data_IF_223780839194
#
_entry.id   IF_223780839194
#
_cell.length_a   1.000
_cell.length_b   1.000
_cell.length_c   1.000
_cell.angle_alpha   90.00
_cell.angle_beta   90.00
_cell.angle_gamma   90.00
#
_symmetry.space_group_name_H-M   'P 1'
#
loop_
_entity.id
_entity.type
_entity.pdbx_description
1 polymer ?
#
# COMPACT_ATOMS: atom_id res chain seq x y z
N UNK A 1 5.50 29.66 7.21
CA UNK A 1 4.14 29.72 7.43
C UNK A 1 3.47 29.42 8.58
N UNK A 2 4.60 28.60 9.43
CA UNK A 2 4.27 27.33 10.62
C UNK A 2 3.37 28.46 11.97
N UNK A 3 4.45 29.71 12.15
CA UNK A 3 3.74 30.91 13.12
C UNK A 3 2.39 31.23 12.66
N UNK A 4 2.04 31.50 11.35
CA UNK A 4 0.76 31.85 10.83
C UNK A 4 -0.10 31.29 10.92
N UNK A 5 0.01 30.14 10.52
CA UNK A 5 -1.19 28.48 11.30
C UNK A 5 -1.48 28.75 12.58
N UNK A 6 -0.26 29.14 13.50
CA UNK A 6 -0.58 28.59 14.37
C UNK A 6 -1.40 29.80 15.30
N UNK A 7 -1.10 31.07 14.51
CA UNK A 7 -2.28 32.23 14.76
C UNK A 7 -3.93 31.65 14.22
N UNK A 8 -3.31 31.62 13.18
CA UNK A 8 -5.11 31.27 12.97
C UNK A 8 -5.67 29.76 13.58
N UNK A 9 -5.27 28.83 13.93
CA UNK A 9 -5.77 27.93 14.76
C UNK A 9 -6.02 28.10 16.01
N UNK A 10 -5.25 29.04 16.71
CA UNK A 10 -5.03 28.94 17.94
C UNK A 10 -5.84 30.71 18.67
N UNK A 11 -5.46 31.95 18.00
CA UNK A 11 -6.15 33.04 18.13
C UNK A 11 -7.16 33.31 17.69
N UNK A 12 -7.02 32.66 16.32
CA UNK A 12 -8.65 32.92 15.26
C UNK A 12 -10.00 31.81 15.27
N UNK A 13 -9.11 31.00 15.66
CA UNK A 13 -10.16 29.59 16.01
C UNK A 13 -10.52 28.82 14.92
N UNK A 14 -9.33 28.93 13.60
CA UNK A 14 -9.90 27.83 12.49
C UNK A 14 -9.24 26.52 12.73
N UNK A 15 -10.54 25.88 13.06
CA UNK A 15 -10.18 24.57 13.39
C UNK A 15 -10.13 23.58 11.74
N UNK A 16 -8.85 22.49 12.33
CA UNK A 16 -8.51 21.77 10.36
C UNK A 16 -8.34 22.59 9.51
N UNK A 17 -7.54 23.59 9.99
CA UNK A 17 -6.79 24.02 8.60
C UNK A 17 -5.30 23.30 8.77
N UNK A 18 -4.66 22.91 7.50
CA UNK A 18 -3.88 22.18 6.86
C UNK A 18 -3.05 23.16 6.29
N UNK A 19 -1.62 22.47 6.10
CA UNK A 19 -0.68 23.30 5.41
C UNK A 19 -0.01 22.20 4.68
N UNK A 20 0.83 22.39 3.29
CA UNK A 20 1.58 21.76 2.95
C UNK A 20 2.72 22.77 1.96
N UNK A 21 4.11 22.87 2.62
CA UNK A 21 5.22 23.90 1.87
C UNK A 21 3.93 25.35 1.60
N UNK A 22 3.76 25.82 0.78
CA UNK A 22 2.87 26.88 0.27
C UNK A 22 1.71 26.52 0.08
N UNK A 23 0.97 25.83 -0.05
CA UNK A 23 -0.62 25.38 -0.26
C UNK A 23 -0.90 25.11 1.16
N UNK A 24 -2.24 26.27 1.68
CA UNK A 24 -2.86 26.07 2.76
C UNK A 24 -4.35 25.50 2.57
N UNK A 25 -5.34 24.32 3.06
CA UNK A 25 -6.32 23.89 2.89
C UNK A 25 -7.05 23.55 4.28
N UNK A 26 -8.48 23.53 3.90
CA UNK A 26 -8.91 22.55 5.33
C UNK A 26 -10.51 22.08 4.90
N UNK A 27 -11.36 22.42 5.54
CA UNK A 27 -12.99 21.88 5.28
C UNK A 27 -13.70 22.85 6.20
N UNK A 28 -15.21 23.27 5.67
CA UNK A 28 -16.09 23.97 5.93
C UNK A 28 -17.53 22.95 5.82
N UNK A 29 -18.68 23.66 6.19
CA UNK A 29 -19.77 22.58 6.30
C UNK A 29 -20.30 23.75 4.65
N UNK A 30 -21.35 22.69 3.50
CA UNK A 30 -21.60 23.23 2.53
C UNK A 30 -22.31 24.92 3.04
N UNK A 31 -22.67 24.88 4.02
CA UNK A 31 -24.02 25.93 4.13
C UNK A 31 -23.43 26.98 4.92
N UNK A 32 -21.76 26.63 5.82
CA UNK A 32 -21.06 28.15 6.08
C UNK A 32 -20.50 28.79 4.92
N UNK A 33 -21.45 29.75 4.33
CA UNK A 33 -20.65 30.77 3.18
C UNK A 33 -21.01 31.84 3.82
N UNK A 34 -20.14 32.76 3.35
CA UNK A 34 -20.06 34.49 3.51
C UNK A 34 -19.74 34.84 2.03
N UNK A 35 -20.25 36.02 2.09
CA UNK A 35 -20.05 36.95 1.21
C UNK A 35 -18.28 38.12 1.33
N UNK A 36 -17.40 37.53 0.73
CA UNK A 36 -16.52 37.97 0.83
C UNK A 36 -16.35 39.27 -0.11
N UNK A 37 -16.37 40.55 0.41
CA UNK A 37 -16.11 41.78 0.12
C UNK A 37 -14.80 41.81 -1.38
N UNK A 38 -13.78 41.58 -0.70
CA UNK A 38 -12.22 42.00 -1.31
C UNK A 38 -12.57 40.83 -2.37
N UNK A 39 -12.85 39.90 -2.63
CA UNK A 39 -12.78 39.15 -3.89
C UNK A 39 -14.50 39.04 -4.67
N UNK A 40 -15.10 39.51 -4.13
CA UNK A 40 -16.38 39.67 -4.80
C UNK A 40 -17.15 38.12 -4.55
N UNK A 41 -16.68 37.85 -3.92
CA UNK A 41 -17.36 35.99 -4.45
C UNK A 41 -18.34 35.83 -2.70
N UNK A 42 -19.23 34.37 -2.97
CA UNK A 42 -19.62 33.86 -1.67
C UNK A 42 -18.19 32.58 -1.65
N UNK A 43 -17.86 32.64 -0.40
CA UNK A 43 -16.83 31.41 0.10
C UNK A 43 -17.02 31.10 0.96
N UNK A 44 -16.35 29.72 1.80
CA UNK A 44 -16.67 29.17 2.62
C UNK A 44 -15.79 30.33 3.50
N UNK A 45 -16.57 29.99 5.63
CA UNK A 45 -16.30 30.58 6.11
C UNK A 45 -14.78 30.91 6.98
N UNK A 46 -14.30 29.95 6.90
CA UNK A 46 -13.14 29.29 7.59
C UNK A 46 -12.13 30.26 6.40
N UNK A 47 -12.15 29.97 5.12
CA UNK A 47 -11.63 30.71 4.06
C UNK A 47 -11.43 31.87 4.20
N UNK A 48 -12.70 32.99 4.37
CA UNK A 48 -13.19 34.11 4.31
C UNK A 48 -11.85 34.49 5.71
N UNK A 49 -11.90 34.24 6.65
CA UNK A 49 -10.72 34.57 7.66
C UNK A 49 -9.75 33.89 7.68
N UNK A 50 -8.87 32.92 7.14
CA UNK A 50 -7.84 33.11 6.49
C UNK A 50 -6.98 34.10 5.71
N UNK A 51 -8.14 34.86 4.84
CA UNK A 51 -7.79 35.45 3.96
C UNK A 51 -7.67 36.73 4.80
N UNK A 52 -8.22 37.22 5.26
CA UNK A 52 -8.84 38.16 6.61
C UNK A 52 -7.38 38.48 7.39
N UNK A 53 -6.93 37.15 7.91
CA UNK A 53 -5.69 37.26 8.63
C UNK A 53 -4.57 37.32 7.78
N UNK A 54 -4.47 37.03 6.56
CA UNK A 54 -3.00 37.39 5.35
C UNK A 54 -3.26 38.67 5.33
N UNK A 55 -4.47 39.45 5.03
CA UNK A 55 -4.42 40.72 4.75
C UNK A 55 -4.18 41.42 6.09
N UNK A 56 -4.34 41.17 7.16
CA UNK A 56 -3.92 41.91 8.49
C UNK A 56 -2.62 41.35 8.97
N UNK A 57 -1.58 40.44 8.13
CA UNK A 57 -0.67 40.16 8.29
C UNK A 57 0.07 40.58 6.76
N UNK A 58 -0.69 41.33 5.84
CA UNK A 58 0.55 41.76 4.64
C UNK A 58 0.79 40.99 3.87
N UNK A 59 0.95 39.53 3.77
CA UNK A 59 0.74 38.41 3.32
C UNK A 59 -0.16 38.55 1.99
N UNK A 60 0.69 38.55 0.59
CA UNK A 60 0.23 38.30 -0.92
C UNK A 60 -0.50 37.00 -0.97
N UNK A 61 -1.39 36.95 -1.63
CA UNK A 61 -2.47 35.74 -2.41
C UNK A 61 -3.07 35.92 -3.39
N UNK A 62 -3.24 34.93 -4.31
CA UNK A 62 -3.83 35.49 -5.78
C UNK A 62 -5.07 34.69 -5.92
N UNK A 63 -5.77 35.34 -5.95
CA UNK A 63 -7.47 35.22 -6.33
C UNK A 63 -7.53 33.95 -6.51
N UNK A 64 -6.88 34.00 -8.31
CA UNK A 64 -7.36 32.64 -9.36
C UNK A 64 -6.40 31.16 -8.28
N UNK A 65 -6.12 31.40 -7.39
CA UNK A 65 -5.71 30.22 -6.46
C UNK A 65 -6.40 29.93 -4.93
N UNK A 66 -7.38 30.71 -4.84
CA UNK A 66 -8.65 30.91 -4.05
C UNK A 66 -9.63 30.08 -3.97
N UNK A 67 -9.72 28.39 -3.85
CA UNK A 67 -10.33 27.29 -4.95
C UNK A 67 -11.59 27.17 -3.60
N UNK A 68 -12.27 26.86 -3.87
CA UNK A 68 -13.24 25.85 -3.04
C UNK A 68 -14.29 25.37 -3.66
N UNK A 69 -14.86 23.87 -3.52
CA UNK A 69 -15.83 23.20 -3.70
C UNK A 69 -15.38 21.49 -3.48
N UNK A 70 -15.72 20.80 -3.88
CA UNK A 70 -15.92 19.57 -3.67
C UNK A 70 -16.09 19.10 -4.81
N UNK A 71 -15.57 18.14 -5.59
CA UNK A 71 -13.96 17.72 -5.77
C UNK A 71 -13.17 18.88 -5.78
N UNK A 72 -12.19 18.82 -5.14
CA UNK A 72 -11.13 19.68 -4.85
C UNK A 72 -9.27 19.24 -5.32
N UNK A 73 -8.34 20.06 -6.13
CA UNK A 73 -7.29 19.75 -6.26
C UNK A 73 -6.84 20.48 -4.93
N UNK A 74 -6.48 19.65 -4.32
CA UNK A 74 -5.01 19.80 -3.03
C UNK A 74 -3.98 19.09 -3.24
N UNK A 75 -3.03 19.70 -3.02
CA UNK A 75 -1.57 18.95 -3.44
C UNK A 75 -1.07 18.21 -4.56
N UNK A 76 -2.10 18.64 -5.93
CA UNK A 76 -1.98 18.01 -6.66
C UNK A 76 -3.01 16.30 -6.67
N UNK A 77 -3.18 16.48 -5.81
CA UNK A 77 -4.37 15.14 -5.53
C UNK A 77 -5.75 15.95 -5.77
N UNK A 78 -6.85 15.13 -6.37
CA UNK A 78 -7.97 15.32 -6.45
C UNK A 78 -8.64 14.75 -5.08
N UNK A 79 -9.31 15.97 -4.35
CA UNK A 79 -9.93 15.15 -2.94
C UNK A 79 -11.71 15.31 -3.01
N UNK A 80 -12.41 14.39 -2.83
CA UNK A 80 -13.68 14.51 -2.77
C UNK A 80 -13.61 14.22 -1.18
N UNK A 81 -14.47 15.28 -0.11
CA UNK A 81 -14.87 14.97 1.16
C UNK A 81 -15.57 14.52 1.29
N UNK A 82 -16.94 14.42 0.27
CA UNK A 82 -18.21 13.93 0.20
C UNK A 82 -17.67 12.32 0.33
N UNK A 83 -17.25 12.00 -0.79
CA UNK A 83 -17.11 10.46 -1.11
C UNK A 83 -15.73 10.03 0.16
N UNK A 84 -15.06 10.74 0.65
CA UNK A 84 -14.08 10.36 1.71
C UNK A 84 -13.01 9.71 0.83
N UNK A 85 -12.30 10.06 -0.20
CA UNK A 85 -11.99 9.45 -1.24
C UNK A 85 -10.42 10.77 -1.73
N UNK A 86 -9.72 10.31 -1.92
CA UNK A 86 -8.05 10.82 -2.29
C UNK A 86 -7.36 9.86 -3.82
N UNK A 87 -7.75 10.94 -4.33
CA UNK A 87 -6.96 10.24 -6.32
C UNK A 87 -6.39 11.05 -6.99
N UNK A 88 -5.71 10.60 -8.10
CA UNK A 88 -4.87 11.38 -8.95
C UNK A 88 -5.59 12.17 -9.69
N UNK A 89 -5.88 13.51 -9.82
CA UNK A 89 -6.28 14.09 -11.68
C UNK A 89 -5.86 13.39 -12.58
N UNK A 90 -7.25 12.94 -13.59
CA UNK A 90 -7.26 12.46 -14.54
C UNK A 90 -6.38 12.46 -15.81
N UNK A 91 -5.99 13.69 -15.48
CA UNK A 91 -5.07 14.46 -16.33
C UNK A 91 -2.85 14.20 -15.82
N UNK A 92 -2.95 13.97 -14.75
CA UNK A 92 -2.09 13.38 -13.85
C UNK A 92 -1.22 12.01 -13.87
N UNK A 93 -2.68 11.37 -13.84
CA UNK A 93 -2.68 9.80 -13.88
C UNK A 93 -2.56 9.26 -15.32
N UNK A 94 -3.35 10.12 -16.21
CA UNK A 94 -2.34 9.69 -18.00
C UNK A 94 -0.87 10.18 -17.76
N UNK A 95 -0.18 11.41 -17.77
CA UNK A 95 0.91 12.27 -17.59
C UNK A 95 1.86 10.71 -16.70
N UNK A 96 1.19 10.40 -15.84
CA UNK A 96 2.42 8.98 -14.59
C UNK A 96 2.38 7.84 -16.08
N UNK A 97 1.15 7.12 -16.41
CA UNK A 97 1.52 6.26 -17.22
C UNK A 97 2.00 6.55 -18.36
N UNK A 98 1.96 7.37 -19.03
CA UNK A 98 3.10 8.02 -20.30
C UNK A 98 4.40 7.91 -20.34
N UNK A 99 4.59 8.43 -19.16
CA UNK A 99 5.81 8.94 -18.38
C UNK A 99 6.49 7.36 -18.06
N UNK A 100 5.80 6.21 -17.63
CA UNK A 100 6.56 5.14 -17.33
C UNK A 100 6.61 4.00 -18.48
N UNK A 101 5.39 4.52 -19.31
CA UNK A 101 5.56 3.88 -21.05
C UNK A 101 7.28 3.99 -21.71
N UNK A 102 6.84 5.38 -21.51
CA UNK A 102 8.39 6.17 -22.85
C UNK A 102 9.28 5.82 -21.84
N UNK A 103 8.77 5.49 -20.58
CA UNK A 103 10.59 5.57 -19.58
C UNK A 103 10.84 3.83 -20.26
N UNK A 104 10.49 2.66 -20.49
CA UNK A 104 10.59 1.32 -21.13
C UNK A 104 10.81 1.17 -22.30
N UNK A 105 9.81 1.71 -23.04
CA UNK A 105 9.95 1.88 -24.58
C UNK A 105 10.91 2.45 -24.97
N UNK A 106 11.45 3.40 -24.88
CA UNK A 106 12.42 3.89 -25.28
C UNK A 106 13.76 2.72 -25.81
N UNK A 107 14.05 3.58 -27.10
CA UNK A 107 15.07 2.82 -27.84
C UNK A 107 16.55 2.25 -27.49
N UNK A 108 16.87 3.54 -26.28
CA UNK A 108 18.20 3.67 -25.86
C UNK A 108 17.82 3.29 -24.46
N UNK A 109 18.80 1.62 -23.67
CA UNK A 109 18.37 1.44 -22.68
C UNK A 109 19.16 2.10 -21.51
N UNK A 110 20.08 2.89 -22.37
CA UNK A 110 20.68 3.85 -21.44
C UNK A 110 20.06 4.93 -21.04
N UNK A 111 19.43 5.77 -19.76
CA UNK A 111 19.29 6.87 -19.17
C UNK A 111 19.97 7.77 -18.31
N UNK A 112 20.23 8.89 -18.01
CA UNK A 112 21.15 9.57 -17.22
C UNK A 112 20.46 9.21 -15.52
N UNK A 113 20.95 9.29 -14.87
CA UNK A 113 20.70 8.82 -13.47
C UNK A 113 19.41 9.93 -12.89
N UNK A 114 19.84 11.33 -13.62
CA UNK A 114 18.65 12.00 -12.97
C UNK A 114 17.06 11.39 -13.64
N UNK A 115 17.00 11.01 -14.85
CA UNK A 115 16.01 10.53 -15.65
C UNK A 115 15.28 9.36 -14.51
N UNK A 116 15.79 8.62 -14.02
CA UNK A 116 15.74 7.54 -12.88
C UNK A 116 14.79 8.29 -12.09
N UNK A 117 15.93 9.12 -11.33
CA UNK A 117 15.11 9.70 -10.14
C UNK A 117 14.07 10.94 -10.04
N UNK A 118 13.96 11.24 -11.52
CA UNK A 118 12.42 12.35 -11.87
C UNK A 118 11.78 11.11 -11.80
N UNK A 119 11.92 9.85 -12.37
CA UNK A 119 10.53 8.47 -12.92
C UNK A 119 10.44 8.16 -11.18
N UNK A 120 11.21 7.92 -10.50
CA UNK A 120 11.24 7.14 -9.28
C UNK A 120 10.22 8.29 -8.38
N UNK A 121 10.83 9.41 -8.56
CA UNK A 121 9.96 11.03 -7.80
C UNK A 121 7.80 11.02 -7.89
N UNK A 122 8.42 11.13 -9.25
CA UNK A 122 6.74 10.95 -9.71
C UNK A 122 5.79 9.77 -9.40
N UNK A 123 6.63 9.06 -9.47
CA UNK A 123 5.97 7.07 -8.70
C UNK A 123 5.62 7.27 -7.89
N UNK A 124 6.65 7.78 -6.54
CA UNK A 124 6.58 7.77 -5.30
C UNK A 124 5.71 8.52 -4.69
N UNK A 125 5.68 10.02 -5.55
CA UNK A 125 4.28 10.82 -4.92
C UNK A 125 2.91 10.18 -5.72
N UNK A 126 2.59 9.28 -6.46
CA UNK A 126 1.50 8.68 -6.92
C UNK A 126 1.30 7.36 -5.73
N UNK A 127 2.20 7.01 -5.03
CA UNK A 127 2.17 6.02 -3.74
C UNK A 127 1.01 6.41 -2.58
N UNK A 128 0.32 7.83 -2.52
CA UNK A 128 -0.11 8.57 -1.94
C UNK A 128 -1.23 7.79 -1.70
N UNK A 129 -2.06 7.53 -3.39
CA UNK A 129 -2.95 7.08 -3.47
C UNK A 129 -3.24 5.68 -4.14
N UNK A 130 -1.96 5.47 -4.11
CA UNK A 130 -1.48 3.99 -4.98
C UNK A 130 -0.85 3.23 -3.89
N UNK A 131 -1.07 2.63 -2.85
CA UNK A 131 -0.09 2.81 -1.60
C UNK A 131 0.49 1.33 -1.91
N UNK A 132 -0.13 0.07 -2.32
CA UNK A 132 -0.06 -0.90 -3.11
C UNK A 132 0.84 -1.16 -3.96
N UNK A 133 0.69 -0.24 -4.85
CA UNK A 133 2.13 -0.69 -5.85
C UNK A 133 3.07 -0.32 -5.52
N UNK A 134 3.79 -0.06 -4.26
CA UNK A 134 5.12 0.39 -3.99
C UNK A 134 6.06 -1.03 -4.57
N UNK A 135 5.66 -2.15 -4.95
CA UNK A 135 6.60 -3.22 -4.98
C UNK A 135 7.70 -2.84 -6.31
N UNK A 136 6.39 -2.00 -7.22
CA UNK A 136 6.79 -1.20 -8.69
C UNK A 136 8.27 -0.54 -8.70
N UNK A 137 8.44 -0.25 -7.31
CA UNK A 137 9.60 0.51 -7.11
C UNK A 137 10.78 -0.32 -6.47
N UNK A 138 10.80 -1.48 -6.50
CA UNK A 138 11.70 -2.60 -6.46
C UNK A 138 12.94 -2.14 -6.89
N UNK A 139 12.70 -2.70 -8.22
CA UNK A 139 14.27 -2.54 -8.92
C UNK A 139 15.17 -0.90 -9.39
N UNK A 140 14.44 -0.15 -9.38
CA UNK A 140 14.19 1.10 -9.91
C UNK A 140 15.28 1.34 -8.62
N UNK A 141 15.18 1.32 -7.16
CA UNK A 141 15.50 1.96 -6.35
C UNK A 141 17.22 1.16 -5.78
N UNK A 142 16.89 -0.20 -6.45
CA UNK A 142 18.10 -1.32 -6.26
C UNK A 142 19.14 -0.54 -7.17
N UNK A 143 18.80 -0.11 -8.16
CA UNK A 143 19.88 0.37 -9.45
C UNK A 143 19.83 2.03 -9.31
N UNK A 144 19.32 2.49 -8.45
CA UNK A 144 19.56 4.17 -8.32
C UNK A 144 20.53 4.14 -6.97
N UNK A 145 20.20 3.10 -6.08
CA UNK A 145 21.20 3.23 -4.36
C UNK A 145 22.48 3.25 -4.65
N UNK A 146 22.58 4.26 -4.06
CA UNK A 146 24.31 4.54 -3.85
C UNK A 146 24.76 5.75 -4.88
N UNK A 147 23.79 5.73 -6.13
CA UNK A 147 24.31 6.45 -6.79
C UNK A 147 24.31 8.66 -7.03
N UNK A 148 25.57 9.13 -6.78
CA UNK A 148 25.14 10.44 -6.74
C UNK A 148 25.53 11.04 -8.03
N UNK A 149 25.83 10.83 -9.05
CA UNK A 149 26.29 11.36 -10.49
C UNK A 149 25.16 11.26 -10.98
N UNK A 150 24.50 12.50 -11.54
CA UNK A 150 22.95 13.02 -11.67
C UNK A 150 23.32 12.46 -13.47
N UNK A 151 24.85 12.50 -14.32
CA UNK A 151 24.54 12.87 -15.51
C UNK A 151 25.31 10.95 -15.98
N UNK A 152 25.09 10.33 -14.35
CA UNK A 152 26.04 9.02 -14.47
C UNK A 152 24.75 7.82 -15.71
N UNK A 153 24.90 6.75 -16.20
CA UNK A 153 24.34 6.07 -17.11
C UNK A 153 24.31 5.01 -16.02
N UNK A 154 22.84 5.09 -16.57
CA UNK A 154 22.41 4.03 -15.42
C UNK A 154 21.51 2.84 -17.05
N UNK A 155 21.81 1.44 -17.12
CA UNK A 155 21.20 0.84 -17.55
C UNK A 155 19.52 -0.08 -17.21
N UNK A 156 18.85 0.02 -18.03
CA UNK A 156 17.42 -0.57 -18.30
C UNK A 156 17.70 -1.85 -18.45
N UNK A 157 17.12 -2.96 -17.41
CA UNK A 157 17.33 -4.29 -17.64
C UNK A 157 15.60 -4.39 -17.53
N UNK A 158 15.40 -6.12 -17.63
CA UNK A 158 13.97 -6.48 -18.11
C UNK A 158 13.37 -6.83 -16.38
N UNK A 159 13.89 -6.78 -15.49
CA UNK A 159 13.49 -6.50 -14.01
C UNK A 159 12.87 -5.57 -13.54
N UNK A 160 13.54 -4.54 -13.72
CA UNK A 160 13.06 -3.17 -13.94
C UNK A 160 11.69 -2.74 -14.69
N UNK A 161 12.29 -3.49 -16.49
CA UNK A 161 10.20 -3.47 -17.21
C UNK A 161 9.69 -3.94 -16.44
N UNK A 162 9.72 -4.63 -16.24
CA UNK A 162 8.28 -5.93 -15.38
C UNK A 162 8.05 -5.24 -14.27
N UNK A 163 8.45 -4.57 -13.88
CA UNK A 163 7.75 -3.60 -12.31
C UNK A 163 7.50 -2.34 -12.90
N UNK A 164 8.12 -1.83 -13.64
CA UNK A 164 7.62 -0.45 -14.36
C UNK A 164 6.30 -0.76 -14.91
N UNK A 165 6.27 -1.85 -16.08
CA UNK A 165 4.99 -2.32 -16.48
C UNK A 165 3.89 -2.62 -15.32
N UNK A 166 4.10 -3.43 -14.90
CA UNK A 166 3.09 -3.83 -13.54
C UNK A 166 2.41 -2.58 -12.87
N UNK A 167 3.49 -1.51 -12.65
CA UNK A 167 2.88 -0.52 -11.85
C UNK A 167 2.03 0.08 -12.80
N UNK A 168 2.07 0.46 -14.15
CA UNK A 168 1.88 0.96 -15.51
C UNK A 168 -0.17 0.39 -15.50
N UNK A 169 -0.17 -1.22 -15.52
CA UNK A 169 -0.84 -1.61 -15.96
C UNK A 169 -2.00 -1.74 -14.83
N UNK A 170 -1.57 -1.49 -13.29
CA UNK A 170 -2.56 -1.31 -11.76
C UNK A 170 -2.83 0.20 -12.28
N UNK A 171 -2.23 1.28 -12.15
CA UNK A 171 -2.34 2.65 -12.08
C UNK A 171 -3.28 2.42 -13.23
N UNK A 172 -3.57 1.89 -14.46
CA UNK A 172 -4.67 2.01 -15.55
C UNK A 172 -6.00 1.71 -15.41
N UNK A 173 -5.59 0.37 -14.68
CA UNK A 173 -6.41 -0.72 -14.33
C UNK A 173 -7.54 -0.15 -12.78
N UNK A 174 -6.96 0.75 -12.10
CA UNK A 174 -7.20 1.27 -10.52
C UNK A 174 -7.83 2.23 -10.98
N UNK A 175 -9.48 2.89 -10.09
CA UNK A 175 -9.56 4.66 -9.75
C UNK A 175 -8.43 5.16 -9.04
N UNK A 176 -7.83 4.76 -8.93
CA UNK A 176 -6.15 5.62 -7.91
C UNK A 176 -7.12 6.13 -6.27
N UNK A 177 -8.58 5.44 -5.88
CA UNK A 177 -9.00 5.81 -5.14
C UNK A 177 -8.37 5.48 -3.42
N UNK A 178 -7.68 6.36 -2.50
CA UNK A 178 -7.71 5.95 -1.42
C UNK A 178 -8.35 6.17 -0.73
N UNK A 179 -9.69 5.41 -0.01
CA UNK A 179 -10.49 5.41 1.21
C UNK A 179 -9.87 5.61 2.14
N UNK A 180 -10.69 6.37 3.24
CA UNK A 180 -9.84 6.50 4.12
C UNK A 180 -10.39 5.28 5.54
N UNK A 181 -11.50 4.72 5.31
CA UNK A 181 -12.36 3.71 6.01
C UNK A 181 -11.34 2.83 5.54
N UNK A 182 -10.72 2.31 4.65
CA UNK A 182 -9.79 1.46 4.52
C UNK A 182 -7.96 1.94 5.41
N UNK A 183 -7.80 2.72 6.18
CA UNK A 183 -6.86 3.31 7.62
C UNK A 183 -7.75 2.74 8.74
N UNK A 184 -9.01 2.25 9.12
CA UNK A 184 -9.27 2.99 10.05
C UNK A 184 -9.88 1.47 10.82
N UNK A 185 -9.08 0.33 10.87
CA UNK A 185 -10.01 -0.76 11.73
C UNK A 185 -8.40 -1.47 12.08
N UNK A 186 -8.96 -2.16 13.71
CA UNK A 186 -8.09 -2.85 14.48
C UNK A 186 -8.13 -4.47 14.33
N UNK A 187 -7.06 -4.56 13.69
CA UNK A 187 -6.88 -5.71 13.28
C UNK A 187 -6.54 -7.11 14.07
N UNK A 188 -6.77 -7.40 15.38
CA UNK A 188 -7.14 -8.06 16.13
C UNK A 188 -8.31 -7.78 16.77
N UNK A 189 -9.44 -7.52 16.21
CA UNK A 189 -11.17 -7.45 16.77
C UNK A 189 -11.87 -7.38 15.98
N UNK A 190 -11.32 -6.33 14.51
CA UNK A 190 -12.61 -5.88 13.49
C UNK A 190 -12.07 -6.86 12.11
N UNK A 191 -11.60 -7.94 12.23
CA UNK A 191 -10.88 -8.60 11.28
C UNK A 191 -12.06 -9.46 10.79
N UNK A 192 -12.32 -10.00 9.28
CA UNK A 192 -13.67 -10.34 8.78
C UNK A 192 -12.99 -11.95 9.08
N UNK A 193 -11.68 -11.89 8.58
CA UNK A 193 -11.51 -13.37 8.88
C UNK A 193 -9.72 -13.12 9.30
N UNK A 194 -9.53 -14.14 10.00
CA UNK A 194 -7.59 -14.30 10.82
C UNK A 194 -7.17 -16.22 10.18
N UNK A 195 -5.90 -15.19 9.86
CA UNK A 195 -5.13 -17.03 9.68
C UNK A 195 -3.84 -16.64 10.70
N UNK A 196 -3.04 -17.85 11.00
CA UNK A 196 -1.76 -17.48 11.05
C UNK A 196 -1.01 -18.78 10.88
N UNK A 197 -0.05 -18.46 10.64
CA UNK A 197 1.02 -18.87 9.46
C UNK A 197 2.58 -18.79 10.22
N UNK A 198 3.47 -20.07 10.03
CA UNK A 198 4.94 -20.34 10.37
C UNK A 198 5.36 -21.13 9.52
N UNK A 199 6.77 -20.90 9.59
CA UNK A 199 7.39 -21.86 8.83
C UNK A 199 8.57 -22.50 9.51
N UNK A 200 9.13 -23.91 8.88
CA UNK A 200 10.12 -24.21 9.81
C UNK A 200 11.15 -24.82 8.37
N UNK A 201 12.68 -24.90 8.39
CA UNK A 201 13.33 -25.06 7.45
C UNK A 201 12.87 -26.58 6.43
N UNK A 202 11.58 -27.37 6.79
CA UNK A 202 11.59 -28.33 6.14
C UNK A 202 9.86 -28.36 5.91
N UNK A 203 9.67 -27.21 6.43
CA UNK A 203 7.98 -27.20 5.98
C UNK A 203 7.71 -26.37 6.34
N UNK A 204 5.66 -25.60 5.83
CA UNK A 204 5.17 -24.40 6.10
C UNK A 204 4.01 -24.73 6.41
N UNK A 205 3.28 -24.05 7.53
CA UNK A 205 2.27 -24.60 7.96
C UNK A 205 0.84 -22.82 7.99
N UNK A 206 -0.09 -23.30 7.86
CA UNK A 206 -0.97 -21.88 8.40
C UNK A 206 -2.13 -22.88 8.93
N UNK A 207 -3.47 -21.75 9.75
CA UNK A 207 -4.26 -22.67 9.79
C UNK A 207 -5.43 -21.44 10.36
N UNK A 208 -6.63 -21.62 10.20
CA UNK A 208 -7.82 -20.54 10.69
C UNK A 208 -8.14 -21.22 11.93
N UNK A 209 -8.35 -20.79 13.25
CA UNK A 209 -8.95 -20.83 13.91
C UNK A 209 -11.02 -20.99 14.02
N UNK A 210 -11.79 -20.04 13.14
CA UNK A 210 -12.70 -20.00 12.96
C UNK A 210 -13.30 -21.47 12.20
N UNK A 211 -12.20 -22.21 11.35
CA UNK A 211 -12.97 -22.90 10.64
C UNK A 211 -12.39 -24.30 10.78
N UNK A 212 -11.24 -24.46 12.29
CA UNK A 212 -10.79 -25.51 12.82
C UNK A 212 -9.67 -26.34 11.72
N UNK A 213 -9.43 -25.49 10.95
CA UNK A 213 -9.04 -26.11 9.51
C UNK A 213 -7.16 -25.92 9.69
N UNK A 214 -6.42 -26.48 9.42
CA UNK A 214 -4.81 -26.54 9.14
C UNK A 214 -4.51 -27.13 7.89
N UNK A 215 -3.19 -26.56 7.32
CA UNK A 215 -2.48 -26.74 6.18
C UNK A 215 -0.99 -26.89 6.52
N UNK A 216 -0.83 -27.89 5.47
CA UNK A 216 0.63 -28.01 5.21
C UNK A 216 1.00 -28.25 4.28
N UNK A 217 2.42 -27.80 4.02
CA UNK A 217 3.34 -28.31 2.75
C UNK A 217 5.01 -28.27 3.40
N UNK A 218 5.40 -29.65 2.60
CA UNK A 218 6.94 -29.84 2.65
C UNK A 218 7.24 -28.02 1.71
N UNK A 219 8.64 -27.62 2.52
CA UNK A 219 9.31 -26.65 1.57
C UNK A 219 9.87 -27.55 0.06
N UNK A 220 10.02 -27.05 -0.74
CA UNK A 220 11.03 -27.47 -1.96
C UNK A 220 12.12 -28.05 -1.92
N UNK A 221 12.40 -28.99 -2.28
CA UNK A 221 13.81 -29.90 -2.05
C UNK A 221 14.65 -28.91 -2.45
N UNK A 222 14.89 -28.17 -3.26
CA UNK A 222 15.95 -27.76 -3.79
C UNK A 222 16.11 -26.03 -3.39
N UNK A 223 14.93 -25.91 -2.30
CA UNK A 223 15.31 -24.49 -1.30
C UNK A 223 16.91 -24.88 -0.68
N UNK A 224 17.10 -22.81 -0.54
CA UNK A 224 18.70 -22.81 0.27
C UNK A 224 18.06 -23.04 1.41
N UNK A 225 18.86 -23.57 2.60
CA UNK A 225 19.01 -23.64 3.88
C UNK A 225 18.99 -22.32 4.25
N UNK A 226 19.19 -21.42 4.33
CA UNK A 226 18.95 -20.16 5.06
C UNK A 226 18.20 -19.47 4.23
N UNK A 227 16.92 -19.60 3.87
CA UNK A 227 16.08 -19.52 3.57
C UNK A 227 14.54 -19.05 4.34
N UNK A 228 14.49 -19.18 5.50
CA UNK A 228 13.88 -19.16 6.53
C UNK A 228 12.73 -17.91 6.40
N UNK A 229 13.27 -17.15 6.27
CA UNK A 229 12.35 -15.73 5.98
C UNK A 229 12.38 -16.06 4.81
N UNK A 230 12.47 -16.42 3.98
CA UNK A 230 11.32 -16.51 2.47
C UNK A 230 10.93 -17.43 2.36
N UNK A 231 10.23 -18.95 3.38
CA UNK A 231 9.84 -19.31 3.44
C UNK A 231 8.52 -19.08 4.35
N UNK A 232 8.82 -18.18 5.20
CA UNK A 232 7.63 -17.39 6.46
C UNK A 232 6.71 -16.46 5.37
N UNK A 233 7.35 -16.03 4.37
CA UNK A 233 6.88 -14.94 3.39
C UNK A 233 5.72 -15.67 2.53
N UNK A 234 6.47 -16.53 2.31
CA UNK A 234 6.12 -17.53 0.85
C UNK A 234 4.36 -18.42 1.58
N UNK A 235 4.43 -19.01 2.77
CA UNK A 235 3.43 -19.32 3.61
C UNK A 235 2.39 -18.39 3.98
N UNK A 236 2.59 -17.07 4.05
CA UNK A 236 1.93 -15.92 3.98
C UNK A 236 1.32 -15.84 2.56
N UNK A 237 2.09 -15.75 1.61
CA UNK A 237 1.07 -15.96 0.30
C UNK A 237 0.07 -16.71 -0.04
N UNK A 238 0.58 -18.02 0.54
CA UNK A 238 0.18 -19.37 0.22
C UNK A 238 -1.71 -19.40 0.98
N UNK A 239 -1.17 -18.71 2.32
CA UNK A 239 -2.53 -18.33 2.96
C UNK A 239 -3.66 -17.68 2.30
N UNK A 240 -2.90 -16.32 2.06
CA UNK A 240 -3.68 -15.87 0.87
C UNK A 240 -4.16 -16.07 -0.15
N UNK A 241 -3.70 -16.96 -0.57
CA UNK A 241 -4.26 -17.18 -2.40
C UNK A 241 -5.40 -18.73 -1.66
N UNK A 242 -5.15 -19.40 -0.76
CA UNK A 242 -5.79 -20.06 -0.24
C UNK A 242 -7.10 -19.58 0.53
N UNK A 243 -7.28 -18.46 0.68
CA UNK A 243 -8.30 -17.55 1.35
C UNK A 243 -9.35 -16.98 0.13
N UNK A 244 -8.28 -16.74 -1.04
CA UNK A 244 -8.96 -15.86 -2.23
C UNK A 244 -9.89 -17.18 -2.86
N UNK A 245 -9.22 -18.35 -2.82
CA UNK A 245 -9.48 -19.22 -3.89
C UNK A 245 -10.79 -19.97 -3.72
N UNK A 246 -11.09 -20.11 -1.75
CA UNK A 246 -12.09 -20.57 -1.21
C UNK A 246 -12.69 -20.23 -0.30
N UNK A 247 -12.81 -19.13 0.01
CA UNK A 247 -13.50 -18.46 1.39
C UNK A 247 -13.33 -16.74 0.16
N UNK A 248 -13.52 -16.76 -0.33
CA UNK A 248 -13.22 -15.26 -0.45
C UNK A 248 -15.00 -15.07 -1.15
N UNK A 249 -15.29 -15.70 -2.28
CA UNK A 249 -16.28 -16.29 -2.18
C UNK A 249 -17.70 -15.56 -1.19
N UNK A 250 -17.62 -16.34 -0.12
CA UNK A 250 -18.43 -16.11 0.95
C UNK A 250 -18.26 -14.75 2.21
N UNK A 251 -17.89 -13.68 1.25
CA UNK A 251 -18.16 -12.37 1.44
C UNK A 251 -18.81 -11.43 0.52
N UNK A 252 -19.45 -10.40 1.12
CA UNK A 252 -19.95 -9.51 0.08
C UNK A 252 -18.79 -8.69 -0.69
N UNK A 253 -19.47 -8.16 -1.67
CA UNK A 253 -18.04 -7.42 -2.70
C UNK A 253 -18.58 -5.79 -2.61
N UNK A 254 -19.15 -5.80 -1.60
CA UNK A 254 -18.98 -3.96 -1.65
C UNK A 254 -18.66 -3.46 -0.10
N UNK A 255 -17.65 -3.80 0.23
CA UNK A 255 -16.63 -3.03 0.82
C UNK A 255 -15.54 -4.16 1.07
N UNK A 256 -14.01 -3.36 1.06
CA UNK A 256 -12.83 -4.15 1.33
C UNK A 256 -13.30 -5.27 2.29
N UNK A 257 -12.79 -6.45 2.19
CA UNK A 257 -12.92 -7.59 3.38
C UNK A 257 -11.27 -7.26 3.89
N UNK A 258 -11.56 -7.19 5.60
CA UNK A 258 -10.41 -7.24 6.56
C UNK A 258 -9.95 -8.47 6.96
N UNK A 259 -8.63 -8.90 6.29
CA UNK A 259 -8.11 -10.12 6.28
C UNK A 259 -6.85 -9.78 7.32
N UNK A 260 -6.76 -10.46 8.50
CA UNK A 260 -5.45 -10.68 9.17
C UNK A 260 -5.02 -11.85 9.06
N UNK A 261 -3.96 -11.85 8.62
CA UNK A 261 -2.78 -13.20 8.84
C UNK A 261 -1.53 -12.47 9.93
N UNK A 262 -1.48 -13.60 11.00
CA UNK A 262 -0.52 -13.73 11.51
C UNK A 262 0.99 -14.40 11.25
N UNK A 263 2.01 -13.70 11.94
CA UNK A 263 3.68 -14.56 11.62
C UNK A 263 4.21 -14.21 12.78
N UNK A 264 5.08 -15.25 13.44
CA UNK A 264 6.13 -14.88 14.26
C UNK A 264 7.20 -14.21 14.30
N UNK A 265 7.47 -14.07 13.12
CA UNK A 265 8.43 -13.54 11.95
C UNK A 265 8.45 -12.63 11.72
N UNK A 266 9.38 -11.28 12.38
CA UNK A 266 9.48 -9.58 12.63
C UNK A 266 9.73 -9.10 10.85
N UNK A 267 10.69 -10.34 10.24
CA UNK A 267 10.84 -9.57 9.12
C UNK A 267 10.12 -9.89 7.56
N UNK A 268 8.79 -10.85 8.30
CA UNK A 268 7.59 -11.00 7.07
C UNK A 268 6.67 -9.89 7.61
N UNK A 269 6.79 -10.26 8.74
CA UNK A 269 5.82 -8.56 8.88
C UNK A 269 6.06 -7.21 8.39
N UNK A 270 7.51 -6.88 8.55
CA UNK A 270 8.08 -5.75 7.83
C UNK A 270 7.91 -5.64 6.80
N UNK A 271 7.99 -6.90 6.03
CA UNK A 271 7.88 -6.60 4.08
C UNK A 271 6.69 -6.38 3.55
N UNK A 272 5.54 -6.99 4.29
CA UNK A 272 4.13 -7.04 4.44
C UNK A 272 3.31 -5.55 4.49
N UNK A 273 3.72 -4.72 5.35
CA UNK A 273 3.94 -3.63 6.18
C UNK A 273 4.31 -2.90 5.71
N UNK A 274 5.29 -2.68 5.23
CA UNK A 274 6.05 -1.40 4.18
C UNK A 274 6.09 -2.00 2.53
N UNK A 275 5.16 -3.22 2.11
CA UNK A 275 5.20 -3.26 1.00
C UNK A 275 6.73 -2.99 0.08
N UNK A 276 8.05 -2.77 0.95
CA UNK A 276 9.21 -2.43 0.88
C UNK A 276 10.09 -3.74 0.96
N UNK A 277 10.75 -4.65 -0.43
CA UNK A 277 11.17 -5.67 0.14
C UNK A 277 12.60 -5.62 -0.93
N UNK A 278 13.59 -6.74 -0.40
CA UNK A 278 14.53 -6.93 -1.43
C UNK A 278 14.12 -7.54 -2.83
N UNK A 279 14.67 -7.47 -3.65
CA UNK A 279 14.26 -8.55 -5.13
C UNK A 279 13.82 -9.71 -5.24
N UNK A 280 14.06 -10.63 -4.38
CA UNK A 280 14.30 -11.90 -3.81
C UNK A 280 12.88 -12.31 -3.64
N UNK A 281 11.95 -10.90 -2.44
CA UNK A 281 10.79 -10.70 -1.98
C UNK A 281 9.88 -10.44 -3.03
N UNK A 282 10.53 -9.72 -3.57
CA UNK A 282 9.75 -8.66 -4.39
C UNK A 282 8.08 -9.45 -4.93
N UNK A 283 8.82 -10.61 -5.81
CA UNK A 283 7.43 -11.29 -6.99
C UNK A 283 6.46 -12.29 -5.81
N UNK A 284 6.51 -12.36 -4.13
CA UNK A 284 5.67 -12.72 -3.20
C UNK A 284 4.48 -11.61 -3.29
N UNK A 285 5.49 -10.11 -2.38
CA UNK A 285 4.72 -8.82 -2.70
C UNK A 285 3.75 -8.69 -3.61
N UNK A 286 4.15 -8.62 -4.94
CA UNK A 286 3.85 -8.25 -6.42
C UNK A 286 2.30 -9.31 -6.27
N UNK A 287 2.73 -10.73 -5.87
CA UNK A 287 1.56 -11.65 -6.02
C UNK A 287 0.45 -11.35 -5.16
N UNK A 288 0.86 -10.95 -3.90
CA UNK A 288 -0.21 -10.83 -2.63
C UNK A 288 -0.90 -9.32 -3.19
N UNK A 289 -0.23 -8.27 -3.62
CA UNK A 289 -0.98 -7.05 -4.18
C UNK A 289 -1.86 -7.42 -5.26
N UNK A 290 -1.18 -8.12 -6.19
CA UNK A 290 -2.32 -8.93 -6.97
C UNK A 290 -3.44 -9.43 -6.42
N UNK A 291 -3.46 -10.06 -5.77
CA UNK A 291 -4.55 -10.79 -5.03
C UNK A 291 -5.69 -9.73 -4.28
N UNK A 292 -4.77 -8.79 -3.51
CA UNK A 292 -5.39 -7.74 -2.98
C UNK A 292 -6.75 -6.91 -3.83
N UNK A 293 -5.62 -6.31 -4.42
CA UNK A 293 -6.34 -5.50 -5.99
C UNK A 293 -7.56 -6.33 -6.43
N UNK A 294 -7.22 -7.73 -7.01
CA UNK A 294 -8.52 -8.42 -7.52
C UNK A 294 -9.86 -8.65 -6.58
N UNK A 295 -9.26 -8.93 -5.27
CA UNK A 295 -10.52 -9.77 -4.38
C UNK A 295 -10.56 -8.63 -3.58
N UNK A 296 -10.50 -7.27 -3.74
CA UNK A 296 -11.25 -5.85 -3.09
C UNK A 296 -10.28 -6.61 -1.28
N UNK A 297 -9.95 -6.66 -1.01
CA UNK A 297 -8.82 -7.24 0.51
C UNK A 297 -8.05 -6.44 0.67
N UNK A 298 -8.55 -5.94 2.12
CA UNK A 298 -7.38 -4.97 3.51
C UNK A 298 -6.73 -5.66 4.38
N UNK A 299 -5.54 -6.59 3.72
CA UNK A 299 -4.65 -7.40 4.62
C UNK A 299 -3.68 -6.52 5.60
N UNK A 300 -3.67 -7.29 6.83
CA UNK A 300 -3.27 -6.59 7.52
C UNK A 300 -2.17 -8.05 8.27
N UNK A 301 -1.06 -8.01 7.74
CA UNK A 301 0.14 -9.24 8.11
C UNK A 301 0.58 -8.51 9.34
N UNK A 302 0.04 -9.56 10.55
CA UNK A 302 0.73 -8.95 12.14
C UNK A 302 2.03 -9.58 12.51
N UNK A 303 2.98 -9.57 13.33
CA UNK A 303 3.70 -9.89 14.32
C UNK A 303 2.72 -10.76 15.46
N UNK A 304 2.89 -11.65 16.34
CA UNK A 304 2.70 -12.40 17.10
C UNK A 304 3.83 -13.24 17.57
N UNK A 305 4.22 -13.47 19.14
CA UNK A 305 5.10 -13.76 19.76
C UNK A 305 5.05 -15.58 19.40
N UNK A 306 5.74 -16.54 19.08
CA UNK A 306 5.67 -17.28 18.63
C UNK A 306 5.28 -18.45 20.08
N UNK A 307 5.52 -18.17 20.81
CA UNK A 307 4.36 -18.69 22.38
C UNK A 307 3.04 -18.82 21.84
N UNK A 308 2.61 -17.81 21.27
CA UNK A 308 1.13 -17.82 21.04
C UNK A 308 1.02 -18.55 19.32
N UNK A 309 1.73 -18.65 18.62
CA UNK A 309 1.84 -19.27 17.16
C UNK A 309 2.13 -20.49 16.98
N UNK A 310 1.82 -20.96 18.39
CA UNK A 310 1.75 -23.28 18.71
C UNK A 310 1.48 -23.92 17.98
N UNK A 311 -0.02 -23.54 17.04
CA UNK A 311 -0.42 -24.02 16.19
C UNK A 311 -0.12 -24.15 14.81
N UNK A 312 0.50 -23.21 14.40
CA UNK A 312 1.04 -23.34 13.35
C UNK A 312 2.51 -23.70 13.19
N UNK A 313 3.22 -23.68 14.29
CA UNK A 313 4.56 -24.41 14.49
C UNK A 313 4.18 -25.14 14.46
N UNK A 314 3.61 -26.00 15.55
CA UNK A 314 3.33 -27.82 15.10
C UNK A 314 3.41 -28.02 13.71
N UNK A 315 1.95 -27.38 12.62
CA UNK A 315 1.88 -27.46 11.26
C UNK A 315 3.12 -27.62 10.87
N UNK A 316 3.88 -26.70 10.88
CA UNK A 316 4.98 -26.27 9.73
C UNK A 316 5.93 -27.36 9.66
N UNK A 317 6.46 -27.73 11.44
CA UNK A 317 7.23 -29.16 11.57
C UNK A 317 6.85 -30.23 11.52
N UNK A 318 5.40 -30.08 10.87
CA UNK A 318 4.38 -32.12 10.85
C UNK A 318 4.30 -32.64 12.14
N UNK A 319 4.04 -32.15 12.92
CA UNK A 319 3.90 -32.38 14.46
C UNK A 319 2.05 -32.17 14.89
N UNK A 320 1.53 -33.01 13.55
CA UNK A 320 -0.11 -33.03 13.66
C UNK A 320 -0.45 -33.47 15.07
N UNK A 321 0.27 -34.31 15.77
CA UNK A 321 0.07 -34.92 17.46
C UNK A 321 -0.53 -33.82 18.22
N UNK A 322 0.90 -32.71 18.25
CA UNK A 322 0.81 -30.96 19.16
C UNK A 322 -0.50 -30.25 18.59
N UNK A 323 -0.83 -30.53 17.13
CA UNK A 323 -1.35 -29.83 16.52
C UNK A 323 -3.27 -30.17 16.76
N UNK A 324 -3.55 -31.25 16.71
CA UNK A 324 -4.67 -32.41 17.43
C UNK A 324 -4.97 -31.96 18.63
N UNK A 325 -3.88 -31.60 19.97
CA UNK A 325 -3.60 -31.79 20.62
C UNK A 325 -4.05 -30.13 21.46
N UNK A 326 -3.57 -29.58 20.82
CA UNK A 326 -4.00 -28.02 20.72
C UNK A 326 -5.53 -27.67 20.83
N UNK A 327 -5.48 -28.13 19.39
CA UNK A 327 -6.87 -27.44 18.89
C UNK A 327 -7.97 -29.33 18.59
N UNK A 328 -8.44 -29.69 19.13
CA UNK A 328 -9.47 -31.14 19.17
C UNK A 328 -10.71 -30.80 18.25
N UNK A 329 -10.29 -31.21 17.14
CA UNK A 329 -11.28 -31.73 15.67
C UNK A 329 -10.34 -30.72 14.97
N UNK A 330 -9.20 -30.45 15.18
CA UNK A 330 -8.87 -29.87 13.54
C UNK A 330 -8.88 -30.45 12.71
N UNK A 331 -8.85 -29.98 11.23
CA UNK A 331 -8.96 -31.05 9.73
C UNK A 331 -7.44 -30.45 9.07
N UNK A 332 -6.52 -31.07 9.35
CA UNK A 332 -5.58 -30.54 8.58
C UNK A 332 -5.75 -31.40 6.93
N UNK A 333 -5.22 -30.20 5.98
CA UNK A 333 -5.13 -30.54 4.79
C UNK A 333 -3.40 -30.30 4.28
N UNK A 334 -3.23 -30.58 2.94
CA UNK A 334 -2.12 -30.43 2.48
C UNK A 334 -2.49 -29.17 1.36
N UNK A 335 -1.26 -28.03 1.42
CA UNK A 335 -1.40 -27.34 0.21
C UNK A 335 -0.24 -27.36 -0.48
N UNK A 336 -0.17 -26.22 -2.36
CA UNK A 336 0.93 -26.23 -2.65
C UNK A 336 1.42 -25.05 -2.87
N UNK A 337 2.69 -24.52 -2.39
CA UNK A 337 3.10 -23.22 -2.12
C UNK A 337 3.00 -22.41 -3.63
N UNK A 338 2.83 -20.87 -3.34
CA UNK A 338 2.87 -20.41 -4.57
C UNK A 338 3.87 -20.63 -6.21
N UNK A 339 2.88 -20.93 -6.45
CA UNK A 339 3.85 -21.09 -8.31
C UNK A 339 5.03 -19.95 -8.67
N UNK A 340 4.82 -18.51 -8.16
CA UNK A 340 5.87 -17.48 -7.96
C UNK A 340 7.27 -17.83 -7.11
N UNK A 341 6.75 -19.06 -6.17
CA UNK A 341 8.01 -18.84 -5.13
C UNK A 341 8.62 -20.24 -5.35
N UNK A 342 8.14 -21.05 -6.23
CA UNK A 342 8.61 -22.07 -7.22
C UNK A 342 9.95 -22.09 -7.62
N UNK A 343 9.73 -20.77 -8.35
CA UNK A 343 10.76 -20.84 -10.21
C UNK A 343 10.41 -21.10 -11.01
N UNK A 344 10.91 -20.39 -12.43
CA UNK A 344 10.27 -20.85 -13.53
C UNK A 344 10.97 -22.41 -13.42
N UNK A 345 9.96 -23.26 -13.83
CA UNK A 345 10.48 -24.76 -14.34
C UNK A 345 11.62 -24.79 -15.53
N UNK A 346 12.46 -24.61 -15.46
CA UNK A 346 13.81 -25.26 -16.13
C UNK A 346 13.20 -25.59 -17.06
N UNK A 347 12.95 -25.00 -18.52
CA UNK A 347 12.81 -25.30 -19.62
C UNK A 347 14.13 -26.36 -20.51
#
# INVERSE_FOLDING_TARGET
MGLVLWIAIHEINIEDLFAYVDDEFGWDEEKNLEYYPRLNKVIPHKQAKVLDLWHHLGMKHDEPKQLSGSPLVIIGFEVDVNAMTVTLPTTAKADLITAVEDFISSPSRKRALHDWQQLAGWMSWSLNVFPLLRPGLCHVYLKTSGKSNSCAVVYLNEAVKEDLQWFADHVRASSGMLAFSALDWNPHTEADFTLECDACPTGMGFWSSTLKRGFFSPVPSEAPKDTIFFWEATCVVAALEWFCDNQRSEFALGTPLRLSIFTDNLNTYHIFDSLAAQPVYNILIKRAVDLLIRHNIDLRVLHIAGADNAVADALSRENFVKAYTLVPGLVIDTFQPPQCALGAAKK
#
